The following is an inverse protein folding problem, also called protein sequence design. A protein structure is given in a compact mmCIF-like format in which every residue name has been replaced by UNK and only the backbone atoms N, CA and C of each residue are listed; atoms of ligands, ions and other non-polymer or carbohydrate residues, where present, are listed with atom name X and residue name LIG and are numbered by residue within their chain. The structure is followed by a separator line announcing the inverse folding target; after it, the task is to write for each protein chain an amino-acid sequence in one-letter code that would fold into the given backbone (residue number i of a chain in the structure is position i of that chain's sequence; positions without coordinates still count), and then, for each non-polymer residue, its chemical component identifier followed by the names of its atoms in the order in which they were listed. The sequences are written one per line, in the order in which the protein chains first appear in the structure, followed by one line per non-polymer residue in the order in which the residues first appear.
data_IF_676702992563
#
_entry.id   IF_676702992563
#
_cell.length_a   1.000
_cell.length_b   1.000
_cell.length_c   1.000
_cell.angle_alpha   90.00
_cell.angle_beta   90.00
_cell.angle_gamma   90.00
#
_symmetry.space_group_name_H-M   'P 1'
#
loop_
_entity.id
_entity.type
_entity.pdbx_description
1 polymer ?
#
# COMPACT_ATOMS: atom_id res chain seq x y z
N UNK A 1 7.57 22.12 -12.89
CA UNK A 1 7.33 22.36 -11.84
C UNK A 1 8.14 21.66 -10.72
N UNK A 2 8.97 22.32 -9.97
CA UNK A 2 9.98 21.66 -8.84
C UNK A 2 9.05 21.29 -7.75
N UNK A 3 8.82 20.28 -7.13
CA UNK A 3 8.51 20.38 -5.76
C UNK A 3 8.96 21.02 -4.49
N UNK A 4 7.82 22.36 -4.12
CA UNK A 4 7.89 22.97 -3.19
C UNK A 4 8.52 22.64 -1.91
N UNK A 5 9.79 23.07 -1.16
CA UNK A 5 10.23 22.99 0.21
C UNK A 5 8.96 21.88 1.15
N UNK A 6 8.26 22.72 1.14
CA UNK A 6 6.75 22.75 1.91
C UNK A 6 5.95 20.82 1.41
N UNK A 7 6.69 20.56 0.29
CA UNK A 7 5.76 19.30 -0.49
C UNK A 7 6.92 18.12 0.40
N UNK A 8 8.30 18.75 0.17
CA UNK A 8 9.34 17.53 0.71
C UNK A 8 9.09 17.15 2.03
N UNK A 9 8.87 18.61 3.21
CA UNK A 9 8.48 18.31 4.45
C UNK A 9 7.57 17.52 5.14
N UNK A 10 6.29 17.94 3.91
CA UNK A 10 4.92 17.08 4.83
C UNK A 10 5.32 15.65 4.48
N UNK A 11 6.00 15.43 3.19
CA UNK A 11 6.22 13.75 2.52
C UNK A 11 7.11 13.09 3.77
N UNK A 12 8.23 14.16 4.36
CA UNK A 12 9.29 13.25 5.17
C UNK A 12 8.77 13.18 6.99
N UNK A 13 7.49 13.75 7.22
CA UNK A 13 6.64 13.87 8.00
C UNK A 13 5.65 12.70 7.97
N UNK A 14 4.74 13.13 7.01
CA UNK A 14 3.62 12.21 7.02
C UNK A 14 3.41 11.15 6.48
N UNK A 15 4.35 10.56 5.31
CA UNK A 15 4.62 9.56 4.64
C UNK A 15 5.70 8.43 4.67
N UNK A 16 5.70 7.30 5.26
CA UNK A 16 6.46 6.33 4.96
C UNK A 16 6.78 5.58 3.97
N UNK A 17 7.70 6.03 2.69
CA UNK A 17 7.86 4.87 2.04
C UNK A 17 8.72 2.89 2.46
N UNK A 18 7.28 2.04 2.17
CA UNK A 18 7.74 0.55 2.44
C UNK A 18 8.00 0.27 0.81
N UNK A 19 8.99 0.06 0.49
CA UNK A 19 9.29 -0.90 -0.86
C UNK A 19 9.42 -2.39 -0.23
N UNK A 20 8.80 -3.36 -1.28
CA UNK A 20 8.90 -5.02 -1.27
C UNK A 20 8.87 -5.22 -2.43
N UNK A 21 10.01 -6.65 -2.44
CA UNK A 21 9.98 -7.01 -3.83
C UNK A 21 8.66 -8.05 -3.83
N UNK A 22 8.48 -8.32 -4.83
CA UNK A 22 7.31 -9.62 -5.64
C UNK A 22 8.11 -10.20 -6.65
N UNK A 23 8.36 -11.45 -6.22
CA UNK A 23 8.58 -12.81 -7.17
C UNK A 23 7.89 -13.07 -8.24
N UNK A 24 8.13 -13.03 -9.42
CA UNK A 24 7.89 -13.43 -10.89
C UNK A 24 7.33 -14.51 -10.81
N UNK A 25 7.81 -15.54 -10.13
CA UNK A 25 7.30 -16.94 -9.91
C UNK A 25 6.23 -17.56 -9.14
N UNK A 26 6.26 -16.76 -8.14
CA UNK A 26 5.59 -17.07 -6.64
C UNK A 26 4.43 -16.30 -6.32
N UNK A 27 4.40 -15.25 -6.62
CA UNK A 27 3.70 -14.25 -6.98
C UNK A 27 3.53 -13.58 -7.89
N UNK A 28 3.15 -13.98 -8.89
CA UNK A 28 2.41 -14.17 -10.48
C UNK A 28 0.99 -13.46 -10.15
N UNK A 29 0.40 -14.20 -9.37
CA UNK A 29 -1.10 -13.90 -9.51
C UNK A 29 -1.31 -12.91 -8.57
N UNK A 30 -0.50 -12.03 -7.25
CA UNK A 30 -0.42 -11.04 -6.69
C UNK A 30 -0.13 -9.74 -7.79
N UNK A 31 0.74 -10.03 -9.11
CA UNK A 31 1.03 -9.29 -9.30
C UNK A 31 0.57 -8.92 -10.45
N UNK A 32 -0.35 -10.06 -11.19
CA UNK A 32 -1.41 -10.03 -12.38
C UNK A 32 -2.84 -9.22 -11.29
N UNK A 33 -2.95 -9.41 -10.23
CA UNK A 33 -4.04 -8.82 -9.83
C UNK A 33 -3.56 -7.37 -9.11
N UNK A 34 -2.81 -6.95 -9.12
CA UNK A 34 -2.26 -5.81 -9.16
C UNK A 34 -1.93 -4.82 -10.29
N UNK A 35 -1.92 -5.45 -11.53
CA UNK A 35 -1.66 -4.52 -12.96
C UNK A 35 -3.51 -4.03 -13.08
N UNK A 36 -4.27 -5.47 -12.37
CA UNK A 36 -5.90 -5.03 -12.75
C UNK A 36 -6.55 -3.60 -12.39
N UNK A 37 -5.76 -3.71 -10.99
CA UNK A 37 -6.70 -2.77 -10.33
C UNK A 37 -5.85 -1.33 -10.52
N UNK A 38 -7.32 -0.29 -10.12
CA UNK A 38 -6.93 1.14 -10.42
C UNK A 38 -5.98 1.54 -9.64
N UNK A 39 -5.94 1.24 -8.50
CA UNK A 39 -4.81 1.78 -7.48
C UNK A 39 -4.55 0.90 -6.95
N UNK A 40 -2.86 -0.02 -6.84
CA UNK A 40 -2.44 -0.97 -6.24
C UNK A 40 -2.26 -0.14 -4.72
N UNK A 41 -1.69 1.15 -4.85
CA UNK A 41 -1.81 1.61 -3.48
C UNK A 41 -3.34 0.95 -2.51
N UNK A 42 -4.13 2.27 -3.63
CA UNK A 42 -5.38 1.74 -2.70
C UNK A 42 -6.31 0.19 -2.38
N UNK A 43 -5.50 -0.48 -3.25
CA UNK A 43 -6.07 -1.63 -2.94
C UNK A 43 -5.48 -2.29 -1.74
N UNK A 44 -4.14 -2.49 -1.63
CA UNK A 44 -3.19 -2.91 -0.49
C UNK A 44 -4.00 -1.91 0.65
N UNK A 45 -3.93 -0.77 1.16
CA UNK A 45 -4.45 -0.30 1.48
C UNK A 45 -6.07 -0.80 2.51
N UNK A 46 -6.56 -0.77 1.46
CA UNK A 46 -8.66 -1.39 2.08
C UNK A 46 -8.06 -2.96 2.59
N UNK A 47 -7.53 -4.05 1.96
CA UNK A 47 -7.00 -5.41 2.60
C UNK A 47 -6.56 -5.02 3.67
N UNK A 48 -5.37 -4.34 3.96
CA UNK A 48 -4.93 -4.12 5.52
C UNK A 48 -6.07 -3.53 6.72
N UNK A 49 -6.80 -2.52 6.21
CA UNK A 49 -7.87 -2.25 7.08
C UNK A 49 -8.99 -3.21 6.92
N UNK A 50 -9.82 -3.55 6.18
CA UNK A 50 -10.28 -4.51 6.21
C UNK A 50 -9.78 -5.43 7.27
N UNK A 51 -8.74 -6.46 6.90
CA UNK A 51 -7.60 -7.01 7.75
C UNK A 51 -7.36 -7.00 9.29
N UNK A 52 -7.36 -5.78 9.67
CA UNK A 52 -7.16 -4.96 11.11
C UNK A 52 -8.21 -4.93 11.91
N UNK A 53 -9.92 -4.79 10.88
CA UNK A 53 -10.81 -4.66 11.63
C UNK A 53 -11.85 -6.20 11.83
N UNK A 54 -11.32 -7.32 10.78
CA UNK A 54 -11.53 -8.32 11.40
C UNK A 54 -10.43 -9.21 12.79
N UNK A 55 -9.52 -8.95 12.58
CA UNK A 55 -8.50 -9.26 13.65
C UNK A 55 -8.79 -7.97 15.36
N UNK A 56 -9.39 -6.98 14.94
CA UNK A 56 -10.37 -6.65 16.10
C UNK A 56 -11.35 -6.94 16.28
N UNK A 57 -12.63 -7.88 15.52
CA UNK A 57 -13.83 -8.58 15.83
C UNK A 57 -13.45 -9.88 16.45
N UNK A 58 -12.26 -10.70 16.07
CA UNK A 58 -11.84 -11.56 17.03
C UNK A 58 -10.87 -11.71 18.39
N UNK A 59 -11.16 -10.17 18.69
CA UNK A 59 -10.61 -10.25 20.26
C UNK A 59 -11.67 -9.80 20.82
N UNK A 60 -13.16 -9.64 20.77
CA UNK A 60 -14.46 -9.07 21.64
C UNK A 60 -15.01 -10.43 22.03
#
# INVERSE_FOLDING_TARGET
MADSAAKKAWRASHTTRIVMDLNHNTDSDILEKLREVPSRQGYIKALIRADLDKSGEQQK
#
